data_IF_122857378770
#
_entry.id   IF_122857378770
#
_cell.length_a   1.000
_cell.length_b   1.000
_cell.length_c   1.000
_cell.angle_alpha   90.00
_cell.angle_beta   90.00
_cell.angle_gamma   90.00
#
_symmetry.space_group_name_H-M   'P 1'
#
loop_
_entity.id
_entity.type
_entity.pdbx_description
1 polymer ?
#
# COMPACT_ATOMS: atom_id res chain seq x y z
N UNK A 1 -64.42 34.68 -26.73
CA UNK A 1 -63.34 34.26 -27.44
C UNK A 1 -63.00 35.22 -27.97
N UNK A 2 -61.64 36.03 -28.11
CA UNK A 2 -60.86 37.40 -28.49
C UNK A 2 -61.99 38.28 -29.27
N UNK A 3 -61.22 39.97 -29.30
CA UNK A 3 -60.12 40.20 -28.49
C UNK A 3 -59.98 41.83 -29.03
N UNK A 4 -59.41 42.70 -28.05
CA UNK A 4 -58.32 43.58 -28.77
C UNK A 4 -59.28 44.95 -28.42
N UNK A 5 -58.93 45.77 -27.19
CA UNK A 5 -58.71 47.03 -27.36
C UNK A 5 -57.41 47.41 -26.34
N UNK A 6 -56.74 47.97 -26.33
CA UNK A 6 -55.97 49.77 -26.37
C UNK A 6 -55.60 50.25 -25.68
N UNK A 7 -54.19 50.85 -25.25
CA UNK A 7 -53.47 52.04 -24.45
C UNK A 7 -53.28 51.89 -23.09
N UNK A 8 -51.91 52.57 -22.94
CA UNK A 8 -51.34 53.50 -23.31
C UNK A 8 -50.22 54.33 -22.28
N UNK A 9 -49.12 54.97 -22.53
CA UNK A 9 -48.27 55.39 -21.73
C UNK A 9 -48.64 56.22 -21.03
N UNK A 10 -47.76 56.59 -19.80
CA UNK A 10 -47.44 58.00 -18.64
C UNK A 10 -46.15 57.10 -18.27
N UNK A 11 -45.41 57.74 -18.29
CA UNK A 11 -43.92 59.11 -17.69
C UNK A 11 -44.51 59.55 -16.54
N UNK A 12 -44.04 59.46 -15.69
CA UNK A 12 -43.18 60.78 -15.02
C UNK A 12 -42.24 60.75 -13.78
N UNK A 13 -41.44 61.10 -14.06
CA UNK A 13 -40.10 61.69 -12.86
C UNK A 13 -40.26 61.46 -11.51
N UNK A 14 -39.19 61.77 -10.57
CA UNK A 14 -37.62 61.95 -10.53
C UNK A 14 -37.80 61.80 -9.11
N UNK A 15 -36.09 62.55 -9.29
CA UNK A 15 -35.65 63.45 -7.96
C UNK A 15 -35.80 62.43 -6.44
N UNK A 16 -34.61 62.38 -5.48
CA UNK A 16 -33.14 63.05 -5.68
C UNK A 16 -32.78 63.48 -4.27
N UNK A 17 -31.59 63.00 -3.89
CA UNK A 17 -30.80 62.95 -2.88
C UNK A 17 -31.32 62.14 -1.41
N UNK A 18 -30.24 62.04 -0.50
CA UNK A 18 -28.65 62.53 -0.33
C UNK A 18 -27.97 61.31 0.78
N UNK A 19 -27.32 61.19 1.20
CA UNK A 19 -26.00 61.03 2.31
C UNK A 19 -26.49 61.25 3.36
N UNK A 20 -26.30 59.69 4.60
CA UNK A 20 -25.46 60.12 5.71
C UNK A 20 -25.26 59.12 6.54
N UNK A 21 -24.34 58.17 7.16
CA UNK A 21 -23.51 58.61 8.39
C UNK A 21 -23.85 57.07 8.64
N UNK A 22 -22.73 56.59 9.39
CA UNK A 22 -23.15 55.73 10.87
C UNK A 22 -23.18 54.53 10.98
N UNK A 23 -21.57 54.23 11.39
CA UNK A 23 -21.46 53.18 12.32
C UNK A 23 -21.42 52.41 13.07
N UNK A 24 -22.13 50.79 12.80
CA UNK A 24 -21.44 50.03 14.20
C UNK A 24 -22.56 48.61 14.55
N UNK A 25 -21.46 47.66 14.49
CA UNK A 25 -21.88 46.24 15.17
C UNK A 25 -22.95 45.43 14.52
N UNK A 26 -22.26 43.93 14.64
CA UNK A 26 -22.87 42.52 14.78
C UNK A 26 -24.17 42.27 14.84
N UNK A 27 -24.74 41.06 13.88
CA UNK A 27 -25.18 40.24 14.84
C UNK A 27 -25.28 39.51 13.52
N UNK A 28 -25.38 38.11 13.46
CA UNK A 28 -26.08 36.98 13.54
C UNK A 28 -26.64 36.90 11.79
N UNK A 29 -26.43 36.30 11.09
CA UNK A 29 -27.28 35.00 10.20
C UNK A 29 -27.30 33.41 10.31
N UNK A 30 -28.31 33.12 11.26
CA UNK A 30 -28.62 32.10 11.11
C UNK A 30 -29.41 31.43 9.49
N UNK A 31 -28.80 30.75 8.82
CA UNK A 31 -29.39 30.23 7.75
C UNK A 31 -29.49 28.69 7.66
N UNK A 32 -31.05 28.69 8.25
CA UNK A 32 -31.39 27.21 8.68
C UNK A 32 -31.29 26.51 7.07
N UNK A 33 -31.23 25.12 7.38
CA UNK A 33 -31.45 23.58 5.95
C UNK A 33 -31.75 22.95 6.52
N UNK A 34 -32.75 22.09 6.04
CA UNK A 34 -33.14 20.84 6.30
C UNK A 34 -32.59 19.71 6.56
N UNK A 35 -33.03 18.78 7.36
CA UNK A 35 -31.96 17.66 7.94
C UNK A 35 -33.16 16.24 7.24
N UNK A 36 -32.53 15.88 5.74
CA UNK A 36 -33.19 14.05 5.67
C UNK A 36 -31.73 13.18 5.72
N UNK A 37 -32.08 12.01 6.23
CA UNK A 37 -30.36 11.76 7.16
C UNK A 37 -29.80 10.34 5.54
N UNK A 38 -28.98 10.95 5.38
CA UNK A 38 -28.12 9.44 4.67
C UNK A 38 -27.19 8.43 5.80
N UNK A 39 -27.77 7.47 5.86
CA UNK A 39 -27.31 5.91 6.74
C UNK A 39 -27.08 5.08 5.48
N UNK A 40 -26.06 4.50 4.97
CA UNK A 40 -25.87 3.30 4.66
C UNK A 40 -24.19 3.40 3.74
N UNK A 41 -23.46 3.52 4.69
CA UNK A 41 -22.12 3.24 5.09
C UNK A 41 -21.73 1.77 4.93
N UNK A 42 -20.27 2.24 3.94
CA UNK A 42 -19.40 1.48 3.35
C UNK A 42 -18.27 1.27 5.30
N UNK A 43 -18.78 0.14 6.39
CA UNK A 43 -18.65 1.04 7.61
C UNK A 43 -17.20 0.34 7.64
N UNK A 44 -16.01 1.21 8.02
CA UNK A 44 -14.85 1.47 8.70
C UNK A 44 -14.12 2.97 8.57
N UNK A 45 -15.01 4.27 8.39
CA UNK A 45 -14.03 5.51 8.33
C UNK A 45 -15.49 5.83 9.48
N UNK A 46 -14.46 6.27 11.09
CA UNK A 46 -14.88 6.87 12.00
C UNK A 46 -16.23 6.42 12.62
N UNK A 47 -16.87 6.05 13.63
CA UNK A 47 -16.67 6.87 15.07
C UNK A 47 -17.26 6.04 16.16
N UNK A 48 -17.32 6.27 17.55
CA UNK A 48 -15.93 5.52 18.50
C UNK A 48 -16.74 4.13 19.45
N UNK A 49 -14.97 3.58 19.65
CA UNK A 49 -15.52 2.97 20.13
C UNK A 49 -16.50 2.65 21.54
N UNK A 50 -17.37 1.62 21.66
CA UNK A 50 -18.20 1.71 23.02
C UNK A 50 -17.06 0.94 24.30
N UNK A 51 -17.52 1.96 25.46
CA UNK A 51 -17.24 1.39 26.57
C UNK A 51 -16.87 0.08 26.96
N UNK A 52 -15.90 -0.66 27.34
CA UNK A 52 -15.92 -1.64 28.31
C UNK A 52 -17.00 -2.15 29.07
N UNK A 53 -17.97 -2.99 28.96
CA UNK A 53 -18.47 -3.24 29.73
C UNK A 53 -17.35 -4.11 31.30
N UNK A 54 -17.64 -3.72 32.44
CA UNK A 54 -16.99 -3.88 33.73
C UNK A 54 -17.46 -5.53 33.78
N UNK A 55 -16.36 -6.83 33.50
CA UNK A 55 -16.40 -7.95 34.04
C UNK A 55 -16.12 -8.04 35.88
N UNK A 56 -16.60 -8.84 36.31
CA UNK A 56 -16.61 -8.66 37.97
C UNK A 56 -15.32 -10.41 38.25
N UNK A 57 -14.96 -9.66 39.26
CA UNK A 57 -13.38 -10.62 39.60
C UNK A 57 -14.53 -11.62 40.08
N UNK A 58 -13.32 -12.66 39.76
CA UNK A 58 -13.46 -14.36 41.10
C UNK A 58 -11.38 -14.33 40.44
N UNK A 59 -11.16 -14.65 42.30
CA UNK A 59 -9.98 -15.60 42.33
C UNK A 59 -9.59 -17.20 41.83
N UNK A 60 -8.28 -17.37 42.17
CA UNK A 60 -7.89 -17.93 42.88
C UNK A 60 -7.08 -18.73 42.11
N UNK A 61 -5.46 -18.45 42.47
CA UNK A 61 -4.85 -19.29 42.46
C UNK A 61 -4.37 -20.91 41.77
N UNK A 62 -4.00 -21.56 41.28
CA UNK A 62 -2.74 -22.61 41.40
C UNK A 62 -1.53 -22.20 40.53
N UNK A 63 -0.54 -22.55 41.26
CA UNK A 63 0.99 -22.64 41.18
C UNK A 63 1.41 -24.00 40.47
N UNK A 64 2.03 -24.66 39.24
CA UNK A 64 2.45 -25.81 39.06
C UNK A 64 3.82 -25.85 39.02
N UNK A 65 4.64 -27.24 40.16
CA UNK A 65 5.85 -27.40 39.98
C UNK A 65 6.64 -27.24 38.65
N UNK A 66 8.12 -26.68 38.60
CA UNK A 66 8.60 -26.12 37.63
C UNK A 66 9.29 -27.92 37.46
N UNK A 67 9.69 -28.44 35.81
CA UNK A 67 10.44 -29.43 35.40
C UNK A 67 12.57 -29.55 35.81
N UNK A 68 12.79 -30.68 35.85
CA UNK A 68 14.16 -30.68 36.17
C UNK A 68 15.12 -30.54 34.67
N UNK A 69 16.35 -29.74 34.97
CA UNK A 69 17.15 -29.98 34.61
C UNK A 69 17.53 -30.70 33.29
N UNK A 70 17.62 -30.56 32.14
CA UNK A 70 18.13 -31.19 30.86
C UNK A 70 20.38 -31.12 31.56
N UNK A 71 20.66 -32.74 31.34
CA UNK A 71 22.14 -32.96 30.79
C UNK A 71 22.59 -31.94 29.85
N UNK A 72 23.72 -31.49 29.59
CA UNK A 72 24.36 -30.71 28.45
C UNK A 72 25.57 -32.03 28.20
N UNK A 73 25.55 -32.01 26.96
CA UNK A 73 26.62 -33.15 26.52
C UNK A 73 27.32 -31.79 25.86
N UNK A 74 28.61 -31.63 26.63
CA UNK A 74 29.88 -30.99 26.06
C UNK A 74 30.54 -32.06 24.39
N UNK A 75 30.68 -31.08 23.41
CA UNK A 75 31.13 -31.34 21.94
C UNK A 75 32.47 -31.29 22.77
N UNK A 76 33.32 -31.85 22.55
CA UNK A 76 35.20 -31.48 22.74
C UNK A 76 35.68 -30.69 21.27
N UNK A 77 36.30 -29.84 20.63
CA UNK A 77 37.32 -29.63 19.64
C UNK A 77 38.11 -30.56 19.50
N UNK A 78 38.68 -30.50 18.33
CA UNK A 78 39.88 -30.62 18.05
C UNK A 78 40.52 -31.31 16.14
N UNK A 79 40.66 -29.91 15.40
CA UNK A 79 41.49 -30.25 13.72
C UNK A 79 42.89 -31.03 13.94
N UNK A 80 43.00 -31.40 12.30
CA UNK A 80 44.53 -31.66 12.30
C UNK A 80 44.53 -32.96 11.60
N UNK A 81 44.58 -33.49 10.11
CA UNK A 81 45.94 -33.89 9.29
C UNK A 81 45.63 -33.21 7.67
N UNK A 82 46.09 -32.20 7.30
CA UNK A 82 46.87 -32.30 6.05
C UNK A 82 47.70 -33.52 5.86
N UNK A 83 47.71 -33.96 4.73
CA UNK A 83 48.41 -34.72 3.52
C UNK A 83 48.06 -34.66 2.15
N UNK A 84 49.22 -34.28 1.33
CA UNK A 84 49.60 -33.90 0.05
C UNK A 84 49.69 -34.79 -0.55
N UNK A 85 49.86 -34.91 -1.85
CA UNK A 85 50.60 -35.56 -3.18
C UNK A 85 50.08 -36.68 -3.84
N UNK A 86 49.99 -36.11 -5.38
CA UNK A 86 50.42 -37.32 -6.14
C UNK A 86 49.44 -38.75 -6.57
N UNK A 87 49.14 -38.23 -7.74
CA UNK A 87 49.46 -39.59 -9.04
C UNK A 87 48.64 -39.05 -10.18
N UNK A 88 49.76 -38.88 -10.70
CA UNK A 88 49.92 -38.74 -12.58
C UNK A 88 48.51 -39.73 -13.09
N UNK A 89 48.17 -39.64 -14.33
CA UNK A 89 48.36 -40.36 -15.63
C UNK A 89 48.24 -39.26 -16.94
N UNK A 90 49.45 -39.44 -17.30
CA UNK A 90 49.74 -39.48 -19.12
C UNK A 90 49.11 -39.60 -20.17
N UNK A 91 48.76 -38.88 -20.49
CA UNK A 91 48.29 -39.02 -22.38
C UNK A 91 49.40 -38.42 -23.10
N UNK A 92 49.97 -38.98 -23.86
CA UNK A 92 51.26 -38.57 -24.84
C UNK A 92 50.94 -37.51 -25.68
N UNK A 93 51.40 -36.18 -25.91
CA UNK A 93 51.24 -35.52 -27.04
C UNK A 93 52.39 -35.29 -27.95
N UNK A 94 52.89 -35.51 -28.66
CA UNK A 94 53.75 -35.73 -29.13
C UNK A 94 54.67 -33.55 -29.77
N UNK A 95 55.95 -33.65 -29.07
CA UNK A 95 57.28 -32.60 -29.23
C UNK A 95 56.45 -32.08 -30.84
N UNK A 96 56.26 -30.21 -31.18
CA UNK A 96 56.37 -29.77 -32.15
C UNK A 96 57.35 -28.80 -31.72
N UNK A 97 58.76 -29.13 -32.62
CA UNK A 97 60.00 -27.85 -32.26
C UNK A 97 59.28 -26.54 -33.42
N UNK A 98 59.06 -25.74 -32.94
CA UNK A 98 58.94 -24.63 -33.83
C UNK A 98 60.13 -23.33 -33.21
N UNK A 99 60.84 -23.01 -33.86
CA UNK A 99 62.33 -21.87 -33.64
C UNK A 99 61.78 -21.01 -32.92
N UNK A 100 62.76 -20.63 -31.66
CA UNK A 100 62.81 -19.63 -30.95
C UNK A 100 62.50 -18.25 -30.96
N UNK A 101 62.90 -18.04 -32.26
CA UNK A 101 62.55 -16.57 -32.90
C UNK A 101 61.47 -15.52 -33.34
N UNK A 102 60.29 -16.43 -33.54
CA UNK A 102 58.72 -15.57 -33.76
C UNK A 102 58.06 -15.90 -33.04
N UNK A 103 58.12 -16.23 -31.41
CA UNK A 103 56.89 -16.21 -30.72
C UNK A 103 56.57 -15.15 -29.81
N UNK A 104 56.76 -14.20 -29.86
CA UNK A 104 56.17 -12.66 -29.66
C UNK A 104 55.08 -11.93 -30.30
N UNK A 105 54.70 -12.05 -31.61
CA UNK A 105 53.92 -11.42 -32.02
C UNK A 105 52.09 -12.31 -32.06
N UNK A 106 52.34 -13.07 -31.27
CA UNK A 106 50.84 -14.31 -31.37
C UNK A 106 50.26 -13.80 -30.06
N UNK A 107 51.04 -13.32 -29.16
CA UNK A 107 50.25 -13.01 -27.50
C UNK A 107 49.84 -11.70 -27.57
N UNK A 108 50.08 -10.84 -28.25
CA UNK A 108 49.15 -9.51 -28.44
C UNK A 108 47.89 -9.35 -29.06
N UNK A 109 47.71 -10.43 -29.59
CA UNK A 109 46.17 -10.43 -30.68
C UNK A 109 45.01 -10.97 -30.21
N UNK A 110 45.17 -11.24 -28.68
CA UNK A 110 44.03 -12.02 -28.13
C UNK A 110 43.18 -11.26 -26.87
N UNK A 111 43.73 -9.91 -27.22
CA UNK A 111 43.52 -9.66 -25.32
C UNK A 111 42.12 -8.45 -25.53
N UNK A 112 41.30 -8.41 -26.59
CA UNK A 112 40.60 -7.71 -26.98
C UNK A 112 39.11 -8.46 -26.80
N UNK A 113 38.94 -9.65 -26.80
CA UNK A 113 37.91 -10.42 -26.92
C UNK A 113 37.30 -11.15 -25.33
N UNK A 114 38.27 -10.94 -24.18
CA UNK A 114 38.08 -11.54 -22.85
C UNK A 114 36.75 -10.06 -22.33
N UNK A 115 37.02 -9.20 -22.49
CA UNK A 115 36.21 -7.78 -21.78
C UNK A 115 34.63 -7.76 -22.44
N UNK A 116 34.35 -8.06 -23.75
CA UNK A 116 32.83 -8.56 -24.00
C UNK A 116 32.36 -9.93 -23.64
N UNK A 117 32.64 -10.78 -23.32
CA UNK A 117 32.86 -12.06 -22.63
C UNK A 117 32.40 -11.81 -21.02
N UNK A 118 33.33 -10.81 -20.04
CA UNK A 118 33.07 -10.75 -19.10
C UNK A 118 32.08 -9.98 -18.52
N UNK A 119 31.74 -9.11 -19.57
CA UNK A 119 29.98 -8.17 -18.86
C UNK A 119 28.51 -8.71 -19.56
N UNK A 120 28.92 -10.21 -19.35
CA UNK A 120 27.95 -11.01 -20.03
C UNK A 120 27.51 -12.13 -18.40
N UNK A 121 28.42 -12.05 -17.96
CA UNK A 121 28.41 -13.03 -16.63
C UNK A 121 28.22 -11.72 -15.65
N UNK A 122 27.08 -11.10 -15.18
CA UNK A 122 26.39 -10.40 -14.42
C UNK A 122 25.17 -10.07 -14.56
N UNK A 123 24.66 -11.56 -14.84
CA UNK A 123 22.88 -11.79 -14.90
C UNK A 123 22.89 -12.05 -14.14
N UNK A 124 22.22 -10.80 -13.03
CA UNK A 124 22.03 -10.92 -11.52
C UNK A 124 20.60 -11.98 -11.62
N UNK A 125 20.86 -13.61 -11.67
CA UNK A 125 19.90 -14.57 -11.13
C UNK A 125 19.36 -14.07 -10.05
N UNK A 126 18.28 -12.58 -9.97
CA UNK A 126 17.39 -12.48 -8.92
C UNK A 126 16.47 -13.93 -8.81
N UNK A 127 16.43 -14.50 -7.61
CA UNK A 127 15.40 -15.67 -7.40
C UNK A 127 14.25 -15.24 -7.75
N UNK A 128 13.63 -15.68 -9.26
CA UNK A 128 12.45 -15.53 -9.39
C UNK A 128 10.87 -15.43 -8.77
N UNK A 129 10.88 -13.95 -8.01
CA UNK A 129 9.62 -14.69 -7.04
C UNK A 129 8.28 -15.60 -7.85
N UNK A 130 8.06 -16.18 -7.08
CA UNK A 130 6.95 -17.28 -7.20
C UNK A 130 5.77 -16.88 -6.87
N UNK A 131 4.51 -16.74 -7.50
CA UNK A 131 3.55 -15.73 -7.48
C UNK A 131 2.51 -17.32 -7.46
N UNK A 132 1.49 -17.48 -6.14
CA UNK A 132 0.56 -18.06 -6.19
C UNK A 132 -0.68 -16.83 -6.69
N UNK A 133 -1.85 -17.90 -7.28
CA UNK A 133 -3.07 -17.40 -7.46
C UNK A 133 -4.22 -17.25 -6.51
N UNK A 134 -4.87 -16.12 -5.84
CA UNK A 134 -6.05 -16.19 -4.93
C UNK A 134 -7.09 -15.88 -5.52
N UNK A 135 -8.44 -16.85 -5.64
CA UNK A 135 -9.60 -17.02 -6.37
C UNK A 135 -11.29 -16.66 -5.07
N UNK A 136 -11.38 -15.74 -4.71
CA UNK A 136 -12.60 -15.99 -4.58
C UNK A 136 -13.80 -15.57 -4.97
N UNK A 137 -14.75 -17.19 -5.35
CA UNK A 137 -15.53 -17.57 -6.47
C UNK A 137 -17.33 -16.45 -5.63
N UNK A 138 -17.17 -16.73 -4.35
CA UNK A 138 -17.87 -16.16 -3.59
C UNK A 138 -18.04 -15.05 -3.80
N UNK A 139 -16.96 -13.97 -3.47
CA UNK A 139 -16.81 -12.85 -2.76
C UNK A 139 -16.78 -12.02 -4.78
N UNK A 140 -16.42 -12.62 -5.68
CA UNK A 140 -15.73 -12.53 -6.92
C UNK A 140 -14.89 -11.77 -7.25
N UNK A 141 -13.94 -12.03 -6.44
CA UNK A 141 -12.53 -11.47 -7.08
C UNK A 141 -11.31 -12.23 -7.32
N UNK A 142 -10.18 -11.99 -7.82
CA UNK A 142 -8.89 -12.75 -7.80
C UNK A 142 -7.71 -11.79 -7.93
N UNK A 143 -6.78 -12.52 -7.28
CA UNK A 143 -5.04 -11.66 -8.17
C UNK A 143 -4.39 -12.58 -7.65
N UNK A 144 -3.05 -12.62 -8.13
CA UNK A 144 -1.53 -13.10 -7.32
C UNK A 144 -1.02 -12.36 -6.41
N UNK A 145 -0.20 -13.56 -5.23
CA UNK A 145 0.68 -12.76 -4.97
C UNK A 145 1.79 -13.92 -4.09
N UNK A 146 3.05 -13.06 -3.51
CA UNK A 146 4.13 -13.77 -3.54
C UNK A 146 3.89 -14.90 -2.73
N UNK A 147 4.37 -16.18 -2.81
CA UNK A 147 4.49 -17.57 -2.54
C UNK A 147 4.53 -17.56 -1.00
N UNK A 148 5.79 -16.52 -0.28
CA UNK A 148 6.22 -16.51 0.88
C UNK A 148 5.20 -15.80 1.29
N UNK A 149 4.58 -15.25 1.43
CA UNK A 149 3.29 -14.43 1.98
C UNK A 149 2.52 -15.85 2.72
N UNK A 150 1.98 -15.28 3.97
CA UNK A 150 1.20 -15.89 5.14
C UNK A 150 0.13 -15.03 4.99
N UNK A 151 -1.57 -15.95 5.14
CA UNK A 151 -3.00 -15.38 5.31
C UNK A 151 -2.91 -15.41 6.69
N UNK A 152 -3.00 -14.03 7.10
CA UNK A 152 -4.05 -13.82 8.60
C UNK A 152 -5.25 -13.40 8.48
N UNK A 153 -5.78 -14.14 9.19
CA UNK A 153 -7.12 -14.25 9.76
C UNK A 153 -7.33 -13.41 11.20
N UNK A 154 -8.82 -12.15 10.84
CA UNK A 154 -9.01 -11.43 12.04
C UNK A 154 -8.86 -10.48 11.64
N UNK A 155 -7.98 -9.85 10.81
CA UNK A 155 -7.42 -8.61 10.56
C UNK A 155 -8.79 -7.43 9.84
N UNK A 156 -9.76 -8.05 10.00
CA UNK A 156 -10.93 -7.36 10.02
C UNK A 156 -11.48 -6.80 8.19
N UNK A 157 -10.34 -7.07 7.01
CA UNK A 157 -10.57 -6.83 5.48
C UNK A 157 -11.37 -8.57 5.62
N UNK A 158 -11.67 -8.65 4.02
CA UNK A 158 -11.69 -9.42 3.35
C UNK A 158 -10.68 -10.62 3.50
N UNK A 159 -9.80 -10.48 3.20
CA UNK A 159 -8.62 -11.33 2.77
C UNK A 159 -7.27 -10.40 3.20
N UNK A 160 -6.43 -10.72 3.76
CA UNK A 160 -5.05 -10.43 4.94
C UNK A 160 -3.81 -11.23 4.55
N UNK A 161 -2.73 -10.49 3.67
CA UNK A 161 -1.49 -11.41 3.46
C UNK A 161 -0.69 -10.55 4.37
N UNK A 162 0.23 -11.18 4.63
CA UNK A 162 1.68 -10.45 4.76
C UNK A 162 2.88 -11.47 4.78
N UNK A 163 3.98 -10.42 4.40
CA UNK A 163 5.62 -11.27 4.54
C UNK A 163 5.61 -11.54 6.25
N UNK A 164 6.05 -12.68 6.36
CA UNK A 164 6.51 -13.06 7.29
C UNK A 164 8.10 -12.56 7.71
N UNK A 165 8.76 -11.74 7.33
CA UNK A 165 9.92 -11.27 7.31
C UNK A 165 9.85 -9.75 7.33
N UNK A 166 9.35 -9.20 6.65
CA UNK A 166 8.66 -7.95 6.81
C UNK A 166 7.41 -7.66 7.35
N UNK A 167 7.11 -7.34 8.41
CA UNK A 167 6.02 -7.54 9.13
C UNK A 167 4.75 -6.45 8.20
N UNK A 168 5.75 -4.94 8.26
CA UNK A 168 5.24 -3.73 7.23
C UNK A 168 4.42 -4.03 6.07
N UNK A 169 5.84 -5.18 5.41
CA UNK A 169 4.29 -5.50 4.12
C UNK A 169 3.41 -6.24 4.28
N UNK A 170 2.36 -5.67 3.25
CA UNK A 170 0.92 -6.93 3.27
C UNK A 170 0.29 -6.10 2.26
N UNK A 171 -0.56 -7.23 1.69
CA UNK A 171 -1.79 -7.28 0.96
C UNK A 171 -3.11 -7.03 1.74
N UNK A 172 -3.88 -6.31 0.97
CA UNK A 172 -5.12 -6.45 1.99
C UNK A 172 -6.46 -6.41 0.61
N UNK A 173 -7.68 -7.15 0.77
CA UNK A 173 -8.64 -7.06 0.22
C UNK A 173 -9.68 -6.52 0.59
N UNK A 174 -9.94 -5.21 0.37
CA UNK A 174 -11.96 -4.61 1.41
C UNK A 174 -12.85 -4.71 -0.21
N UNK A 175 -13.85 -4.70 0.34
CA UNK A 175 -15.26 -4.63 -0.06
C UNK A 175 -15.72 -4.43 0.04
N UNK A 176 -16.95 -3.34 -0.78
CA UNK A 176 -18.07 -2.47 0.06
C UNK A 176 -19.53 -3.26 0.23
N UNK A 177 -19.80 -3.11 1.24
CA UNK A 177 -21.44 -3.90 1.93
C UNK A 177 -22.58 -3.80 0.17
N UNK A 178 -22.68 -4.92 0.00
CA UNK A 178 -23.65 -4.96 -1.25
C UNK A 178 -25.25 -4.43 -0.86
N UNK A 179 -25.32 -4.33 0.28
CA UNK A 179 -26.75 -3.74 1.00
C UNK A 179 -27.10 -1.70 0.84
N UNK A 180 -25.68 -1.53 0.53
CA UNK A 180 -25.32 -0.41 0.72
C UNK A 180 -24.35 0.49 -0.52
N UNK A 181 -23.98 -0.30 -1.44
CA UNK A 181 -23.16 0.09 -2.87
C UNK A 181 -24.09 0.28 -3.50
N UNK A 182 -23.83 1.34 -4.61
CA UNK A 182 -24.96 1.02 -5.94
C UNK A 182 -23.67 1.39 -7.20
N UNK A 183 -22.34 1.34 -7.06
CA UNK A 183 -21.30 1.40 -7.92
C UNK A 183 -21.78 0.86 -8.97
N UNK A 184 -21.80 0.76 -10.23
CA UNK A 184 -22.33 0.48 -11.46
C UNK A 184 -20.92 0.16 -12.68
N UNK A 185 -20.02 1.00 -12.14
CA UNK A 185 -18.79 1.53 -12.98
C UNK A 185 -17.50 2.45 -12.15
N UNK A 186 -16.40 1.99 -11.72
CA UNK A 186 -15.35 2.58 -11.59
C UNK A 186 -14.89 4.47 -11.47
N UNK A 187 -15.67 4.76 -12.79
CA UNK A 187 -16.01 6.41 -13.27
C UNK A 187 -17.06 6.87 -11.98
N UNK A 188 -17.92 5.98 -11.40
CA UNK A 188 -19.07 6.54 -10.63
C UNK A 188 -18.15 7.25 -9.56
N UNK A 189 -16.78 6.70 -8.89
CA UNK A 189 -15.85 7.28 -7.94
C UNK A 189 -15.17 8.55 -8.71
N UNK A 190 -15.61 9.09 -9.84
CA UNK A 190 -15.05 10.34 -10.45
C UNK A 190 -13.54 9.82 -11.44
N UNK A 191 -12.67 11.25 -11.84
CA UNK A 191 -11.52 10.87 -12.46
C UNK A 191 -10.72 10.23 -11.18
N UNK A 192 -9.86 9.57 -11.60
CA UNK A 192 -8.46 8.99 -10.90
C UNK A 192 -7.88 9.50 -10.01
N UNK A 193 -7.78 10.92 -9.96
CA UNK A 193 -7.16 12.01 -9.17
C UNK A 193 -8.19 12.32 -8.17
N UNK A 194 -9.79 12.09 -8.31
CA UNK A 194 -10.84 12.50 -7.14
C UNK A 194 -10.83 11.57 -6.95
N UNK A 195 -10.44 10.18 -6.99
CA UNK A 195 -10.82 9.05 -6.25
C UNK A 195 -9.53 8.79 -5.44
N UNK A 196 -7.99 8.87 -5.96
CA UNK A 196 -7.20 8.72 -5.09
C UNK A 196 -7.16 9.99 -4.33
N UNK A 197 -7.89 11.38 -4.19
CA UNK A 197 -8.31 11.81 -3.21
C UNK A 197 -9.41 11.31 -1.97
N UNK A 198 -10.11 10.54 -2.46
CA UNK A 198 -10.77 9.92 -1.14
C UNK A 198 -10.26 8.67 -1.09
N UNK A 199 -9.50 7.42 -1.24
CA UNK A 199 -8.83 6.66 -0.94
C UNK A 199 -7.70 7.64 0.25
N UNK A 200 -7.15 8.22 -0.22
CA UNK A 200 -5.60 9.01 0.77
C UNK A 200 -6.81 9.89 1.79
N UNK A 201 -7.98 10.35 1.98
CA UNK A 201 -8.60 10.78 2.91
C UNK A 201 -9.04 9.10 3.87
N UNK A 202 -9.76 8.65 3.37
CA UNK A 202 -9.73 7.06 4.06
C UNK A 202 -8.96 6.60 4.74
N UNK A 203 -7.44 6.65 4.27
CA UNK A 203 -6.05 5.65 5.10
C UNK A 203 -5.38 6.98 6.05
N UNK A 204 -5.86 8.24 5.59
CA UNK A 204 -5.95 9.28 7.10
C UNK A 204 -6.69 9.63 8.37
N UNK A 205 -7.89 8.79 8.12
CA UNK A 205 -9.21 8.64 8.82
C UNK A 205 -8.73 7.21 9.57
N UNK A 206 -8.48 6.44 8.76
CA UNK A 206 -8.00 5.07 9.45
C UNK A 206 -6.50 4.60 10.40
N UNK A 207 -6.03 5.66 10.24
CA UNK A 207 -4.33 6.01 10.58
C UNK A 207 -4.95 7.34 11.81
N UNK A 208 -6.39 8.14 12.01
CA UNK A 208 -6.05 8.53 13.38
C UNK A 208 -5.72 8.16 14.37
N UNK A 209 -4.65 8.79 14.91
CA UNK A 209 -4.47 8.77 16.44
C UNK A 209 -4.88 9.44 17.49
N UNK A 210 -4.69 9.26 18.73
CA UNK A 210 -5.25 9.67 19.53
C UNK A 210 -4.35 10.37 20.29
N UNK A 211 -3.14 9.87 20.39
CA UNK A 211 -1.91 10.12 20.83
C UNK A 211 -1.50 10.97 20.46
N UNK A 212 -1.10 12.25 21.51
CA UNK A 212 -0.65 13.76 21.64
C UNK A 212 0.85 14.03 21.13
N UNK A 213 0.67 14.79 19.77
CA UNK A 213 2.12 15.05 19.34
C UNK A 213 2.69 14.33 17.99
N UNK A 214 1.40 13.36 17.64
CA UNK A 214 1.49 12.55 16.25
C UNK A 214 0.98 13.19 15.28
N UNK A 215 1.84 13.93 14.19
CA UNK A 215 1.50 14.17 12.91
C UNK A 215 1.57 13.67 11.72
N UNK A 216 0.88 13.36 10.29
CA UNK A 216 0.74 12.81 9.32
C UNK A 216 0.93 13.63 7.76
N UNK A 217 1.92 13.32 7.64
CA UNK A 217 2.18 14.04 6.33
C UNK A 217 2.08 12.89 5.24
N UNK A 218 0.96 13.20 4.07
CA UNK A 218 0.71 12.37 3.40
C UNK A 218 1.01 12.97 1.89
N UNK A 219 0.77 12.60 0.63
CA UNK A 219 1.58 12.67 -0.64
C UNK A 219 0.82 11.83 -1.28
N UNK A 220 -0.17 12.03 -2.79
CA UNK A 220 -0.50 11.73 -3.84
C UNK A 220 -0.05 11.47 -4.79
N UNK A 221 1.17 10.11 -4.63
CA UNK A 221 2.55 9.92 -5.91
C UNK A 221 1.53 9.75 -7.22
N UNK A 222 0.64 8.50 -7.54
CA UNK A 222 0.70 8.74 -8.54
C UNK A 222 -1.46 8.31 -8.70
N UNK A 223 -2.07 8.68 -9.63
CA UNK A 223 -3.14 8.31 -10.09
C UNK A 223 -3.35 7.78 -11.58
N UNK A 224 -3.85 6.52 -12.01
CA UNK A 224 -3.76 5.88 -12.76
C UNK A 224 -5.13 5.27 -13.51
N UNK A 225 -5.55 5.60 -14.56
CA UNK A 225 -6.48 4.68 -14.90
C UNK A 225 -6.31 3.41 -15.97
N UNK A 226 -5.87 2.26 -15.74
CA UNK A 226 -6.33 0.65 -16.43
C UNK A 226 -7.39 0.36 -17.48
N UNK A 227 -7.19 -0.60 -18.55
CA UNK A 227 -8.00 -1.57 -18.66
C UNK A 227 -7.48 -2.96 -18.67
N UNK A 228 -8.13 -3.75 -18.02
CA UNK A 228 -7.51 -5.21 -17.73
C UNK A 228 -7.87 -6.25 -19.36
N UNK A 229 -7.33 -7.28 -19.72
CA UNK A 229 -7.46 -8.22 -20.16
C UNK A 229 -9.01 -8.56 -19.76
N UNK A 230 -9.89 -8.59 -18.89
CA UNK A 230 -11.22 -8.40 -19.27
C UNK A 230 -12.34 -7.74 -19.50
N UNK A 231 -11.78 -6.27 -20.35
CA UNK A 231 -11.94 -5.37 -20.57
C UNK A 231 -12.75 -4.49 -19.67
N UNK A 232 -12.74 -4.33 -18.45
CA UNK A 232 -13.02 -3.86 -16.99
C UNK A 232 -11.90 -2.62 -17.00
N UNK A 233 -12.27 -1.39 -16.48
CA UNK A 233 -11.53 -0.63 -16.25
C UNK A 233 -11.15 -0.20 -14.39
N UNK A 234 -10.12 -0.14 -14.41
CA UNK A 234 -9.50 0.03 -12.42
C UNK A 234 -8.51 1.13 -12.44
N UNK A 235 -9.08 1.69 -11.99
CA UNK A 235 -8.41 3.08 -11.04
C UNK A 235 -6.83 2.09 -9.99
N UNK A 236 -5.52 3.06 -10.42
CA UNK A 236 -4.48 2.53 -9.50
C UNK A 236 -4.15 4.05 -8.77
N UNK A 237 -3.75 3.74 -7.76
CA UNK A 237 -4.12 4.89 -6.97
C UNK A 237 -2.79 4.71 -5.77
N UNK A 238 -1.52 5.67 -5.63
CA UNK A 238 -0.40 5.56 -5.03
C UNK A 238 -0.60 6.62 -4.33
N UNK A 239 -0.02 6.30 -3.05
CA UNK A 239 0.20 6.74 -2.04
C UNK A 239 1.32 7.13 -1.10
N UNK A 240 2.22 8.29 -0.63
CA UNK A 240 2.86 7.65 0.64
C UNK A 240 2.53 8.49 1.63
N UNK A 241 2.53 7.81 2.88
CA UNK A 241 2.16 7.53 4.51
C UNK A 241 3.31 8.60 5.36
N UNK A 242 3.32 9.32 5.96
CA UNK A 242 4.70 9.52 6.56
C UNK A 242 3.80 9.78 8.23
N UNK A 243 4.21 9.14 9.28
CA UNK A 243 4.08 9.11 10.44
C UNK A 243 5.03 10.00 11.32
N UNK A 244 5.18 11.19 12.32
CA UNK A 244 6.14 11.60 12.85
C UNK A 244 5.36 11.59 14.17
N UNK A 245 6.02 11.28 15.47
CA UNK A 245 5.61 11.27 16.88
C UNK A 245 6.91 11.14 17.63
N UNK A 246 6.32 11.72 19.17
CA UNK A 246 7.44 11.94 19.90
C UNK A 246 7.69 10.39 20.29
N UNK A 247 9.23 10.27 20.53
CA UNK A 247 9.43 8.78 21.61
C UNK A 247 9.40 9.12 23.17
N UNK A 248 9.73 10.57 23.71
CA UNK A 248 9.19 10.51 25.05
C UNK A 248 7.83 10.89 25.42
N UNK A 249 7.45 9.72 26.21
CA UNK A 249 6.61 9.74 26.72
C UNK A 249 6.42 10.50 28.11
N UNK A 250 7.01 11.23 28.67
CA UNK A 250 7.40 11.84 29.53
C UNK A 250 7.25 12.93 29.02
N UNK A 251 7.18 13.39 28.35
CA UNK A 251 7.68 15.14 27.53
C UNK A 251 6.47 16.08 28.11
N UNK A 252 6.58 16.51 29.67
CA UNK A 252 5.44 17.73 30.05
C UNK A 252 5.69 18.98 29.17
N UNK A 253 7.04 19.49 28.84
CA UNK A 253 7.16 20.66 28.37
C UNK A 253 7.58 20.61 26.42
N UNK A 254 7.00 21.75 26.03
CA UNK A 254 7.19 21.54 24.17
C UNK A 254 8.24 21.05 23.95
N UNK A 255 9.63 21.83 25.06
CA UNK A 255 10.94 21.81 24.07
C UNK A 255 10.99 20.30 24.05
N UNK A 256 10.46 19.56 24.87
CA UNK A 256 11.21 17.86 25.13
C UNK A 256 10.40 17.23 24.41
N UNK A 257 9.31 17.57 23.84
CA UNK A 257 8.53 16.91 22.39
C UNK A 257 9.34 17.04 21.06
N UNK A 258 10.58 16.48 21.09
CA UNK A 258 10.94 16.62 19.51
C UNK A 258 10.00 15.36 18.88
N UNK A 259 9.55 15.57 17.62
CA UNK A 259 8.81 15.10 16.73
C UNK A 259 10.03 14.38 16.07
N UNK A 260 10.28 12.72 15.75
CA UNK A 260 11.19 11.78 14.94
C UNK A 260 10.06 11.18 14.20
N UNK A 261 10.37 10.52 12.69
CA UNK A 261 9.85 10.43 12.00
C UNK A 261 9.98 8.47 12.50
N UNK A 262 8.78 7.97 12.69
CA UNK A 262 8.39 6.74 13.40
C UNK A 262 8.05 5.74 12.40
N UNK A 263 7.63 6.30 10.87
CA UNK A 263 7.58 5.52 9.86
C UNK A 263 7.01 5.93 8.35
N UNK A 264 7.16 5.46 7.52
CA UNK A 264 7.60 6.20 6.33
C UNK A 264 6.62 4.74 5.75
N UNK A 265 5.73 5.03 5.06
CA UNK A 265 5.04 3.96 4.06
C UNK A 265 4.59 4.35 2.54
N UNK A 266 4.68 3.56 1.89
CA UNK A 266 3.84 3.27 0.53
C UNK A 266 2.49 2.45 0.64
N UNK A 267 1.43 3.23 0.24
CA UNK A 267 0.21 2.78 -0.30
C UNK A 267 0.14 2.70 -1.70
N UNK A 268 -0.27 1.31 -1.79
CA UNK A 268 -0.88 1.20 -4.09
C UNK A 268 -2.60 0.61 -3.54
N UNK A 269 -3.07 1.46 -4.19
CA UNK A 269 -4.75 0.20 -4.28
C UNK A 269 -4.98 0.01 -5.78
N UNK A 270 -5.66 -0.72 -6.06
CA UNK A 270 -6.12 -1.10 -7.24
C UNK A 270 -8.00 -1.12 -7.43
N UNK A 271 -8.60 -0.16 -7.75
CA UNK A 271 -10.30 0.22 -7.29
C UNK A 271 -11.04 -0.62 -8.46
N UNK A 272 -11.70 -1.42 -8.53
CA UNK A 272 -12.32 -1.98 -9.35
C UNK A 272 -14.07 -2.69 -8.72
N UNK A 273 -15.28 -2.17 -9.90
CA UNK A 273 -16.51 -2.15 -9.77
C UNK A 273 -16.88 -3.16 -10.13
N UNK A 274 -17.88 -3.83 -9.45
CA UNK A 274 -18.77 -5.40 -10.17
C UNK A 274 -19.39 -5.60 -9.28
N UNK A 275 -20.79 -6.18 -9.41
CA UNK A 275 -21.82 -6.54 -8.86
C UNK A 275 -22.56 -5.63 -7.92
N UNK A 276 -22.48 -4.64 -8.16
CA UNK A 276 -22.53 -2.99 -7.41
C UNK A 276 -22.23 -2.91 -6.21
N UNK A 277 -20.61 -3.48 -6.27
CA UNK A 277 -20.03 -3.29 -5.34
C UNK A 277 -18.25 -2.48 -5.98
N UNK A 278 -18.21 -1.69 -4.94
CA UNK A 278 -16.36 -1.44 -5.09
C UNK A 278 -15.59 -2.59 -4.61
N UNK A 279 -14.49 -2.90 -5.02
CA UNK A 279 -13.68 -3.80 -4.12
C UNK A 279 -12.17 -2.58 -4.55
N UNK A 280 -11.55 -2.90 -3.37
CA UNK A 280 -10.16 -2.42 -3.39
C UNK A 280 -9.07 -3.43 -3.13
N UNK A 281 -7.86 -3.50 -3.74
CA UNK A 281 -6.80 -4.12 -3.93
C UNK A 281 -6.35 -3.02 -2.86
N UNK A 282 -5.38 -3.47 -1.60
CA UNK A 282 -4.98 -2.56 -1.00
C UNK A 282 -3.34 -3.24 -0.73
N UNK A 283 -2.29 -2.76 -0.85
CA UNK A 283 -0.83 -3.01 -0.81
C UNK A 283 0.00 -1.71 0.18
N UNK A 284 0.46 -2.15 1.21
CA UNK A 284 1.12 -1.70 1.96
C UNK A 284 3.02 -2.07 1.91
N UNK A 285 3.99 -1.05 1.46
CA UNK A 285 5.31 -1.40 1.90
C UNK A 285 5.86 -0.59 3.00
N UNK A 286 6.75 -0.77 3.63
CA UNK A 286 7.70 0.03 4.20
C UNK A 286 9.00 1.24 2.63
N UNK A 287 8.97 2.47 2.63
CA UNK A 287 9.60 3.25 1.72
C UNK A 287 10.88 3.03 1.27
N UNK A 288 11.38 2.43 2.44
CA UNK A 288 13.05 2.34 2.47
C UNK A 288 13.29 0.60 1.52
N UNK A 289 12.10 -0.14 1.26
CA UNK A 289 12.16 -1.39 0.17
C UNK A 289 11.13 -1.45 -0.97
N UNK A 290 10.20 -0.42 -1.14
CA UNK A 290 9.43 -0.20 -2.06
C UNK A 290 10.35 -0.41 -3.36
N UNK A 291 11.96 0.22 -3.57
CA UNK A 291 12.56 0.13 -5.01
C UNK A 291 13.01 -1.55 -5.02
N UNK A 292 13.41 -2.00 -4.03
CA UNK A 292 13.89 -3.46 -4.22
C UNK A 292 12.41 -4.41 -4.76
N UNK A 293 11.63 -4.39 -4.24
CA UNK A 293 9.90 -4.77 -4.21
C UNK A 293 8.97 -4.52 -5.57
N UNK A 294 9.22 -3.22 -5.97
CA UNK A 294 8.16 -2.41 -6.96
C UNK A 294 7.81 -3.27 -7.52
N UNK A 295 8.73 -4.20 -8.64
CA UNK A 295 8.08 -4.80 -9.41
C UNK A 295 7.17 -5.87 -8.99
N UNK A 296 7.50 -6.76 -8.10
CA UNK A 296 6.41 -7.79 -7.35
C UNK A 296 5.54 -7.30 -7.13
N UNK A 297 5.39 -5.84 -6.28
CA UNK A 297 3.90 -5.30 -6.29
C UNK A 297 3.16 -4.55 -7.50
N UNK A 298 4.06 -4.45 -8.59
CA UNK A 298 3.09 -4.23 -9.70
C UNK A 298 2.39 -5.12 -10.10
N UNK A 299 3.28 -6.09 -10.09
CA UNK A 299 2.69 -8.00 -10.98
C UNK A 299 1.37 -8.26 -10.31
N UNK A 300 1.66 -8.11 -8.75
CA UNK A 300 0.22 -8.04 -7.67
C UNK A 300 -0.69 -7.06 -8.07
N UNK A 301 -0.74 -6.33 -8.28
CA UNK A 301 -1.64 -4.96 -9.11
C UNK A 301 -2.33 -5.00 -10.30
N UNK A 302 -1.53 -5.68 -11.29
CA UNK A 302 -1.65 -5.86 -12.25
C UNK A 302 -2.37 -7.35 -12.77
N UNK A 303 -2.35 -8.16 -11.44
CA UNK A 303 -2.99 -9.55 -11.63
C UNK A 303 -4.39 -9.47 -10.76
N UNK A 304 -4.64 -8.01 -10.37
CA UNK A 304 -6.04 -8.10 -9.35
C UNK A 304 -7.65 -7.89 -10.75
N UNK A 305 -8.50 -8.93 -10.51
CA UNK A 305 -9.47 -8.72 -11.63
C UNK A 305 -10.60 -9.06 -9.98
N UNK A 306 -11.82 -8.48 -10.80
CA UNK A 306 -13.81 -8.62 -10.46
C UNK A 306 -13.95 -9.50 -11.23
N UNK A 307 -15.03 -10.09 -10.20
CA UNK A 307 -15.53 -11.23 -11.51
C UNK A 307 -16.95 -11.25 -10.62
N UNK A 308 -18.16 -11.93 -11.78
CA UNK A 308 -19.39 -11.61 -11.56
C UNK A 308 -19.63 -12.77 -10.34
N UNK A 309 -20.07 -12.42 -10.00
CA UNK A 309 -21.12 -13.39 -9.36
C UNK A 309 -21.75 -14.72 -9.71
N UNK A 310 -21.85 -15.50 -9.61
CA UNK A 310 -23.25 -16.35 -10.06
C UNK A 310 -24.16 -16.27 -9.07
N UNK A 311 -25.26 -15.96 -8.85
CA UNK A 311 -26.29 -15.45 -8.37
C UNK A 311 -27.42 -17.03 -8.39
#
# INVERSE_FOLDING_TARGET
MAALHVCGSLILKSSLFSSTTGSASSLSICSDNPIFPVYSLMARILDPLPRPAQLPAASTRRTAPAPPPCRVISASSTPFHALCCHGETTVVTKAFAVPRRKAIALILSGCVFSELLASRYLASAQPSVVFREYIDTFDGYSFKYPQNWIQVRGAGADIFFRDPYVLDENLSVEMSSPSSSNYKSVEDLGPPEEAGKKVLRQYLTEFMSTRLGVRRESNIISTSSRVADDGRKYYQVEVNIKSYANNNELAVMPEDRVVRLEWDRRYLSVLGVENNQLYELRLQTPESVFVDEENDLRQVMDSFRVNKVSV
#
